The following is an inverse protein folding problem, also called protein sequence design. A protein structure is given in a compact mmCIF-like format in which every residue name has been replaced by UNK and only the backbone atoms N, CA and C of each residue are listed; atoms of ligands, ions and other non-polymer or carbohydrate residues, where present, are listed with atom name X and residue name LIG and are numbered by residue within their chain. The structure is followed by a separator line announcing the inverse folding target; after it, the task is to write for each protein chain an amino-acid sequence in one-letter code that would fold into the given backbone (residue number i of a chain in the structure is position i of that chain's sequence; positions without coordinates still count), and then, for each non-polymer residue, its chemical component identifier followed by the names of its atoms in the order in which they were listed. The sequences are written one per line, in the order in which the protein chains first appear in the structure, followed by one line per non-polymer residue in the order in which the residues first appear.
data_IF_921846716110
#
_entry.id   IF_921846716110
#
_cell.length_a   1.000
_cell.length_b   1.000
_cell.length_c   1.000
_cell.angle_alpha   90.00
_cell.angle_beta   90.00
_cell.angle_gamma   90.00
#
_symmetry.space_group_name_H-M   'P 1'
#
loop_
_entity.id
_entity.type
_entity.pdbx_description
1 polymer ?
#
# COMPACT_ATOMS: atom_id res chain seq x y z
N UNK A 1 -8.87 25.63 -15.94
CA UNK A 1 -7.60 24.32 -16.20
C UNK A 1 -8.41 23.41 -15.15
N UNK A 2 -9.22 22.19 -15.59
CA UNK A 2 -10.32 21.68 -14.96
C UNK A 2 -11.73 21.12 -16.08
N UNK A 3 -11.77 20.06 -15.78
CA UNK A 3 -13.49 19.38 -15.92
C UNK A 3 -14.20 20.08 -15.53
N UNK A 4 -15.58 20.19 -16.21
CA UNK A 4 -16.30 20.50 -15.33
C UNK A 4 -16.90 19.34 -14.11
N UNK A 5 -17.42 20.00 -13.05
CA UNK A 5 -18.42 18.80 -12.14
C UNK A 5 -18.59 17.41 -12.43
N UNK A 6 -19.84 18.09 -13.56
CA UNK A 6 -20.68 17.21 -14.23
C UNK A 6 -20.17 15.95 -15.15
N UNK A 7 -18.78 16.06 -15.23
CA UNK A 7 -17.86 15.18 -16.37
C UNK A 7 -17.20 14.48 -15.37
N UNK A 8 -17.06 14.79 -13.85
CA UNK A 8 -16.31 14.27 -13.35
C UNK A 8 -16.45 13.04 -12.62
N UNK A 9 -16.18 11.71 -13.01
CA UNK A 9 -16.40 10.32 -12.15
C UNK A 9 -16.07 10.60 -10.67
N UNK A 10 -17.31 9.57 -9.93
CA UNK A 10 -17.30 9.42 -8.36
C UNK A 10 -15.81 9.60 -7.98
N UNK A 11 -14.92 9.30 -8.42
CA UNK A 11 -13.78 9.05 -8.07
C UNK A 11 -12.39 10.67 -8.32
N UNK A 12 -13.00 10.76 -9.57
CA UNK A 12 -12.38 12.27 -9.78
C UNK A 12 -12.74 13.31 -8.75
N UNK A 13 -14.03 13.59 -8.31
CA UNK A 13 -14.87 14.22 -7.79
C UNK A 13 -14.75 13.96 -5.94
N UNK A 14 -14.24 13.19 -6.31
CA UNK A 14 -13.99 12.71 -4.62
C UNK A 14 -12.48 13.15 -4.47
N UNK A 15 -11.31 12.79 -5.08
CA UNK A 15 -10.46 13.34 -5.05
C UNK A 15 -9.82 14.81 -6.11
N UNK A 16 -10.96 15.69 -5.86
CA UNK A 16 -10.93 17.01 -7.07
C UNK A 16 -10.10 17.66 -5.70
N UNK A 17 -9.46 18.80 -6.13
CA UNK A 17 -8.92 20.11 -5.16
C UNK A 17 -9.56 20.98 -5.47
N UNK A 18 -10.76 21.71 -4.95
CA UNK A 18 -11.72 23.04 -5.01
C UNK A 18 -10.80 23.81 -4.90
N UNK A 19 -9.88 23.75 -3.90
CA UNK A 19 -8.79 25.14 -3.56
C UNK A 19 -7.65 24.99 -3.67
N UNK A 20 -7.06 26.02 -4.27
CA UNK A 20 -5.32 26.06 -4.30
C UNK A 20 -4.79 26.19 -2.95
N UNK A 21 -3.91 25.08 -2.43
CA UNK A 21 -3.00 24.80 -1.61
C UNK A 21 -1.85 26.17 -1.20
N UNK A 22 -1.95 26.38 0.02
CA UNK A 22 -1.12 27.14 0.64
C UNK A 22 0.55 26.21 0.09
N UNK A 23 1.62 27.27 0.51
CA UNK A 23 2.67 26.91 0.20
C UNK A 23 3.46 25.86 1.27
N UNK A 24 2.80 26.24 2.89
CA UNK A 24 3.03 25.62 3.57
C UNK A 24 2.08 23.91 3.61
N UNK A 25 0.91 23.92 3.14
CA UNK A 25 0.15 22.55 2.97
C UNK A 25 0.82 21.81 1.99
N UNK A 26 1.49 22.57 0.88
CA UNK A 26 1.95 22.09 0.28
C UNK A 26 3.49 21.42 0.08
N UNK A 27 4.52 21.88 1.30
CA UNK A 27 5.66 21.20 1.76
C UNK A 27 5.18 20.72 2.23
N UNK A 28 4.03 20.41 3.36
CA UNK A 28 3.89 19.54 4.64
C UNK A 28 3.05 17.98 3.48
N UNK A 29 2.62 18.25 2.59
CA UNK A 29 2.42 17.45 2.31
C UNK A 29 3.66 16.19 1.02
N UNK A 30 4.39 17.13 0.61
CA UNK A 30 5.69 16.73 -0.15
C UNK A 30 6.51 15.84 1.13
N UNK A 31 6.47 16.62 2.03
CA UNK A 31 7.61 16.48 3.25
C UNK A 31 7.12 15.43 4.55
N UNK A 32 6.01 14.90 4.60
CA UNK A 32 5.13 13.82 4.99
C UNK A 32 6.36 12.58 5.24
N UNK A 33 6.31 12.85 6.72
CA UNK A 33 7.18 11.63 7.09
C UNK A 33 7.33 10.40 6.49
N UNK A 34 5.67 9.95 7.08
CA UNK A 34 4.92 8.74 6.69
C UNK A 34 5.27 8.40 5.41
N UNK A 35 5.67 9.38 4.35
CA UNK A 35 5.35 9.15 2.94
C UNK A 35 6.98 9.39 2.30
N UNK A 36 7.96 9.61 2.75
CA UNK A 36 9.28 9.70 2.33
C UNK A 36 9.91 8.99 2.15
N UNK A 37 10.43 7.94 2.54
CA UNK A 37 11.01 6.69 2.81
C UNK A 37 10.52 5.56 1.33
N UNK A 38 9.44 4.83 1.83
CA UNK A 38 8.83 3.96 0.79
C UNK A 38 6.97 4.02 1.20
N UNK A 39 6.53 5.74 1.18
CA UNK A 39 5.12 5.10 1.31
C UNK A 39 4.28 5.26 0.43
N UNK A 40 3.09 4.28 0.47
CA UNK A 40 1.76 4.47 -0.68
C UNK A 40 1.73 5.51 -0.89
N UNK A 41 1.12 5.69 -2.26
CA UNK A 41 0.61 6.84 -2.86
C UNK A 41 -0.64 7.64 -1.95
N UNK A 42 -0.89 8.50 -1.68
CA UNK A 42 -1.90 9.27 -1.14
C UNK A 42 -2.51 10.43 -2.20
N UNK A 43 -3.36 10.27 -2.08
CA UNK A 43 -4.04 11.54 -2.48
C UNK A 43 -4.34 13.06 -1.61
N UNK A 44 -3.99 13.89 -2.24
CA UNK A 44 -3.60 15.78 -1.28
C UNK A 44 -4.41 15.75 -0.47
N UNK A 45 -5.99 15.22 -1.32
CA UNK A 45 -6.96 15.63 -0.39
C UNK A 45 -7.35 14.63 0.91
N UNK A 46 -6.82 13.11 0.72
CA UNK A 46 -7.04 12.50 1.94
C UNK A 46 -6.02 12.99 2.75
N UNK A 47 -4.51 13.74 2.88
CA UNK A 47 -3.86 13.83 3.33
C UNK A 47 -4.27 15.31 4.72
N UNK A 48 -4.86 15.96 3.75
CA UNK A 48 -5.48 17.42 4.32
C UNK A 48 -6.36 16.55 4.74
N UNK A 49 -7.50 16.12 4.69
CA UNK A 49 -8.47 15.86 5.68
C UNK A 49 -7.52 14.89 6.86
N UNK A 50 -6.64 14.27 6.75
CA UNK A 50 -6.04 13.50 8.09
C UNK A 50 -5.02 14.48 8.90
N UNK A 51 -4.13 15.46 8.15
CA UNK A 51 -3.74 16.65 9.11
C UNK A 51 -5.02 17.56 10.08
N UNK A 52 -6.08 17.54 9.07
CA UNK A 52 -7.04 18.76 9.92
C UNK A 52 -7.62 17.85 10.83
N UNK A 53 -7.51 16.53 10.65
CA UNK A 53 -8.07 15.14 12.14
C UNK A 53 -9.63 15.13 11.54
N UNK A 54 -10.18 15.71 10.17
CA UNK A 54 -11.55 15.28 9.69
C UNK A 54 -11.33 13.49 8.77
N UNK A 55 -10.84 13.21 8.80
CA UNK A 55 -10.78 12.18 7.91
C UNK A 55 -11.45 11.00 8.39
N UNK A 56 -12.17 10.84 9.53
CA UNK A 56 -12.27 9.50 10.09
C UNK A 56 -13.88 10.23 10.29
N UNK A 57 -14.29 11.06 10.88
CA UNK A 57 -15.80 11.77 10.84
C UNK A 57 -16.32 11.47 9.33
N UNK A 58 -15.56 12.17 8.42
CA UNK A 58 -15.96 12.40 6.92
C UNK A 58 -16.24 11.10 6.67
N UNK A 59 -15.25 9.96 6.69
CA UNK A 59 -15.42 9.05 6.44
C UNK A 59 -16.77 7.81 7.17
N UNK A 60 -16.99 7.79 8.02
CA UNK A 60 -18.00 7.56 9.30
C UNK A 60 -19.42 8.49 8.55
N UNK A 61 -19.32 9.72 8.32
CA UNK A 61 -20.79 10.03 7.62
C UNK A 61 -20.50 9.97 6.35
N UNK A 62 -19.95 9.94 5.74
CA UNK A 62 -20.29 9.12 4.39
C UNK A 62 -20.89 7.45 4.24
N UNK A 63 -20.09 6.88 4.93
CA UNK A 63 -20.74 5.53 5.21
C UNK A 63 -22.19 5.23 5.88
N UNK A 64 -22.35 6.11 7.20
CA UNK A 64 -24.13 6.52 7.78
C UNK A 64 -24.92 6.98 7.07
N UNK A 65 -24.39 8.10 5.99
CA UNK A 65 -25.31 8.22 4.44
C UNK A 65 -25.61 7.17 3.78
N UNK A 66 -24.77 6.45 3.42
CA UNK A 66 -24.98 4.77 2.50
C UNK A 66 -25.76 3.63 3.02
N UNK A 67 -25.43 3.61 4.55
CA UNK A 67 -25.96 2.49 5.41
C UNK A 67 -26.61 3.11 6.56
N UNK A 68 -28.07 3.15 6.55
CA UNK A 68 -29.37 3.78 7.19
C UNK A 68 -29.20 3.02 8.77
N UNK A 69 -28.26 2.13 8.89
CA UNK A 69 -27.89 0.82 9.99
C UNK A 69 -26.96 0.52 10.95
N UNK A 70 -26.14 1.55 10.66
CA UNK A 70 -25.04 1.54 11.98
C UNK A 70 -25.33 2.01 13.44
N UNK A 71 -25.87 1.23 14.62
CA UNK A 71 -26.02 1.52 15.57
C UNK A 71 -25.29 1.38 16.63
N UNK A 72 -23.65 1.20 16.02
CA UNK A 72 -22.72 1.01 16.76
C UNK A 72 -21.57 1.51 16.04
N UNK A 73 -20.79 2.48 16.65
CA UNK A 73 -19.40 1.94 15.95
C UNK A 73 -18.15 1.31 16.46
N UNK A 74 -17.62 0.54 16.01
CA UNK A 74 -17.13 -0.09 16.59
C UNK A 74 -15.66 0.55 16.73
N UNK A 75 -14.70 -0.31 18.29
CA UNK A 75 -13.88 0.53 18.44
C UNK A 75 -12.81 0.78 17.27
N UNK A 76 -12.11 2.07 17.19
CA UNK A 76 -11.66 2.76 16.10
C UNK A 76 -9.72 2.11 16.35
N UNK A 77 -9.46 1.20 17.08
CA UNK A 77 -8.19 1.37 17.59
C UNK A 77 -8.10 0.30 15.63
N UNK A 78 -6.19 1.28 15.54
CA UNK A 78 -5.81 0.56 14.57
C UNK A 78 -4.48 -1.13 14.59
N UNK A 79 -4.52 -1.06 16.11
CA UNK A 79 -3.81 -1.79 16.67
C UNK A 79 -3.73 -3.22 16.00
N UNK A 80 -5.17 -3.96 15.97
CA UNK A 80 -5.50 -5.44 15.17
C UNK A 80 -4.94 -5.23 13.57
N UNK A 81 -5.42 -4.14 12.95
CA UNK A 81 -4.26 -4.01 11.55
C UNK A 81 -3.13 -3.88 11.15
N UNK A 82 -2.34 -2.82 12.60
CA UNK A 82 -1.08 -2.77 12.23
C UNK A 82 -0.21 -4.29 12.74
N UNK A 83 -0.64 -4.69 13.72
CA UNK A 83 -0.41 -5.95 14.58
C UNK A 83 -0.25 -6.82 12.94
N UNK A 84 -1.07 -7.32 12.63
CA UNK A 84 -1.33 -7.57 11.34
C UNK A 84 -0.67 -7.63 10.10
N UNK A 85 -0.07 -6.32 9.68
CA UNK A 85 0.91 -5.65 8.58
C UNK A 85 2.16 -6.21 9.36
N UNK A 86 2.20 -5.98 10.39
CA UNK A 86 3.38 -6.08 11.08
C UNK A 86 3.85 -7.63 11.31
N UNK A 87 2.94 -8.60 11.43
CA UNK A 87 3.07 -9.79 11.21
C UNK A 87 3.82 -10.21 10.05
N UNK A 88 2.69 -9.71 8.84
CA UNK A 88 3.34 -10.08 7.20
C UNK A 88 4.54 -9.49 6.99
N UNK A 89 4.42 -8.26 7.29
CA UNK A 89 6.31 -7.78 7.18
C UNK A 89 7.50 -8.60 7.72
N UNK A 90 7.17 -8.93 9.14
CA UNK A 90 7.90 -9.66 9.65
C UNK A 90 8.67 -11.34 8.86
N UNK A 91 7.27 -11.90 8.71
CA UNK A 91 7.48 -13.23 7.90
C UNK A 91 8.31 -12.51 6.44
N UNK A 92 7.69 -11.87 5.84
CA UNK A 92 8.65 -11.28 4.40
C UNK A 92 10.06 -10.94 4.84
N UNK A 93 10.13 -10.52 5.66
CA UNK A 93 11.58 -10.22 6.25
C UNK A 93 12.78 -11.09 6.29
N UNK A 94 11.96 -12.18 7.14
CA UNK A 94 12.81 -13.38 7.85
C UNK A 94 12.54 -14.49 6.32
N UNK A 95 11.53 -14.63 5.09
CA UNK A 95 11.62 -15.12 4.07
C UNK A 95 12.63 -14.65 2.84
N UNK A 96 12.67 -13.26 2.86
CA UNK A 96 13.81 -12.31 2.19
C UNK A 96 15.04 -12.54 2.83
N UNK A 97 15.54 -12.62 3.68
CA UNK A 97 16.72 -12.91 4.59
C UNK A 97 17.40 -14.05 4.40
N UNK A 98 16.51 -15.25 4.66
CA UNK A 98 16.98 -16.64 4.04
C UNK A 98 17.38 -16.98 2.58
N UNK A 99 16.09 -16.32 1.56
CA UNK A 99 16.65 -16.83 0.39
C UNK A 99 17.66 -15.97 -0.17
N UNK A 100 17.79 -14.91 0.19
CA UNK A 100 19.05 -14.17 -0.44
C UNK A 100 20.51 -14.43 0.11
N UNK A 101 20.87 -14.83 1.27
CA UNK A 101 21.74 -16.28 1.69
C UNK A 101 21.64 -17.48 0.48
N UNK A 102 20.85 -17.68 0.16
CA UNK A 102 20.77 -18.95 -0.40
C UNK A 102 20.92 -18.95 -2.00
N UNK A 103 19.98 -17.91 -2.66
CA UNK A 103 19.97 -18.00 -3.77
C UNK A 103 20.41 -16.12 -4.49
N UNK A 104 21.46 -16.07 -3.92
CA UNK A 104 21.83 -14.49 -4.45
C UNK A 104 21.81 -14.95 -5.62
N UNK A 105 21.44 -12.96 -6.51
CA UNK A 105 20.86 -13.08 -7.94
C UNK A 105 22.65 -12.45 -8.65
N UNK A 106 23.21 -12.45 -7.88
CA UNK A 106 24.86 -11.98 -8.51
C UNK A 106 25.00 -13.52 -9.27
N UNK A 107 25.06 -14.87 -8.53
CA UNK A 107 25.29 -15.74 -8.61
C UNK A 107 24.65 -15.85 -10.63
N UNK A 108 23.43 -15.41 -10.92
CA UNK A 108 23.27 -15.71 -12.47
C UNK A 108 24.36 -15.14 -13.12
N UNK A 109 25.19 -14.13 -13.29
CA UNK A 109 26.11 -13.40 -13.70
C UNK A 109 27.48 -13.72 -13.67
N UNK A 110 27.66 -14.49 -12.58
CA UNK A 110 29.10 -15.52 -12.20
C UNK A 110 29.38 -16.03 -13.85
N UNK A 111 30.90 -15.80 -13.80
CA UNK A 111 31.19 -16.08 -15.00
C UNK A 111 31.84 -17.68 -15.39
N UNK A 112 31.63 -18.15 -14.00
CA UNK A 112 32.07 -20.06 -13.40
C UNK A 112 30.24 -20.56 -13.97
N UNK A 113 29.55 -20.22 -13.58
CA UNK A 113 27.79 -20.58 -13.68
C UNK A 113 27.61 -20.09 -14.83
N UNK A 114 28.24 -19.09 -16.01
CA UNK A 114 27.53 -18.90 -17.09
C UNK A 114 28.88 -19.61 -18.17
N UNK A 115 29.93 -20.32 -17.99
CA UNK A 115 30.60 -21.08 -18.82
C UNK A 115 30.07 -22.74 -18.57
N UNK A 116 29.78 -23.14 -16.89
CA UNK A 116 29.65 -24.35 -17.09
C UNK A 116 28.32 -25.30 -16.79
N UNK A 117 27.16 -24.03 -17.04
CA UNK A 117 25.95 -24.53 -16.77
C UNK A 117 25.23 -25.02 -17.65
N UNK A 118 24.34 -26.24 -17.97
CA UNK A 118 23.65 -26.04 -18.86
C UNK A 118 22.20 -24.96 -18.94
N UNK A 119 22.12 -24.89 -20.64
CA UNK A 119 20.60 -23.88 -20.67
C UNK A 119 19.69 -23.75 -19.69
N UNK A 120 19.48 -24.79 -19.82
CA UNK A 120 18.35 -25.23 -18.70
C UNK A 120 18.45 -24.88 -17.70
N UNK A 121 19.24 -25.23 -16.75
CA UNK A 121 19.90 -24.80 -15.07
C UNK A 121 20.03 -23.19 -15.06
N UNK A 122 20.55 -22.59 -16.22
CA UNK A 122 20.33 -21.29 -16.32
C UNK A 122 18.87 -20.62 -16.04
N UNK A 123 18.54 -20.67 -16.91
CA UNK A 123 16.84 -20.57 -16.82
C UNK A 123 16.46 -20.84 -15.63
N UNK A 124 16.71 -21.93 -15.02
CA UNK A 124 15.88 -22.38 -13.82
C UNK A 124 16.43 -21.63 -12.64
N UNK A 125 17.60 -21.23 -12.66
CA UNK A 125 18.04 -20.67 -11.68
C UNK A 125 17.63 -19.00 -11.46
N UNK A 126 17.91 -18.58 -12.84
CA UNK A 126 17.38 -17.01 -13.00
C UNK A 126 15.97 -16.80 -12.56
N UNK A 127 14.90 -17.81 -13.04
CA UNK A 127 13.69 -17.93 -12.40
C UNK A 127 13.45 -17.64 -10.92
N UNK A 128 13.72 -19.11 -10.49
CA UNK A 128 14.04 -18.89 -9.00
C UNK A 128 14.68 -17.99 -8.42
N UNK A 129 15.77 -17.16 -8.66
CA UNK A 129 16.42 -15.79 -8.28
C UNK A 129 15.71 -14.81 -8.59
N UNK A 130 15.11 -14.59 -9.67
CA UNK A 130 14.68 -13.14 -9.78
C UNK A 130 13.00 -13.30 -8.61
N UNK A 131 12.73 -14.52 -8.55
CA UNK A 131 11.44 -14.54 -7.24
C UNK A 131 11.70 -14.57 -6.15
N UNK A 132 12.85 -14.65 -6.15
CA UNK A 132 13.69 -14.61 -4.67
C UNK A 132 13.50 -13.39 -3.93
N UNK A 133 13.98 -12.50 -5.09
CA UNK A 133 13.93 -11.42 -4.79
C UNK A 133 13.27 -10.33 -4.51
N UNK A 134 11.97 -10.66 -4.69
CA UNK A 134 11.03 -9.82 -4.43
C UNK A 134 10.01 -9.64 -3.37
N UNK A 135 10.64 -10.50 -2.15
CA UNK A 135 10.34 -10.55 -0.90
C UNK A 135 10.68 -9.12 -0.68
N UNK A 136 11.95 -8.32 -0.94
CA UNK A 136 12.52 -7.09 -0.43
C UNK A 136 11.29 -6.16 -0.53
N UNK A 137 10.37 -6.11 -1.79
CA UNK A 137 9.97 -4.69 -2.04
C UNK A 137 8.46 -4.92 -1.26
N UNK A 138 8.08 -6.24 -0.92
CA UNK A 138 7.01 -6.71 0.03
C UNK A 138 7.32 -6.02 1.46
N UNK A 139 8.09 -6.66 1.90
CA UNK A 139 8.46 -5.86 2.96
C UNK A 139 8.32 -4.36 3.25
N UNK A 140 9.18 -3.71 2.37
CA UNK A 140 9.47 -2.26 2.17
C UNK A 140 7.98 -1.65 2.18
N UNK A 141 6.98 -2.36 1.12
CA UNK A 141 5.98 -1.62 1.15
C UNK A 141 4.99 -1.89 2.29
N UNK A 142 4.69 -3.22 2.27
CA UNK A 142 4.39 -3.44 4.14
C UNK A 142 4.39 -2.92 5.32
N UNK A 143 5.53 -2.48 5.39
CA UNK A 143 6.15 -1.74 6.41
C UNK A 143 5.58 -0.95 6.36
N UNK A 144 5.48 0.15 5.27
CA UNK A 144 5.14 1.31 5.11
C UNK A 144 3.27 1.71 5.53
N UNK A 145 2.82 0.58 4.76
CA UNK A 145 1.44 0.42 4.73
C UNK A 145 1.27 0.48 6.53
N UNK A 146 1.60 -0.76 7.37
CA UNK A 146 2.00 -0.43 8.53
C UNK A 146 2.30 0.34 10.08
N UNK A 147 3.23 1.15 8.95
CA UNK A 147 3.27 2.62 10.26
C UNK A 147 2.56 3.81 9.52
N UNK A 148 1.97 4.28 8.71
CA UNK A 148 0.38 5.25 8.03
C UNK A 148 -0.45 4.72 8.97
N UNK A 149 -0.69 3.12 8.93
CA UNK A 149 -1.85 2.84 9.57
C UNK A 149 -1.31 3.03 11.59
N UNK A 150 -0.35 3.06 11.57
CA UNK A 150 -0.17 2.84 13.01
C UNK A 150 -0.36 4.82 13.61
N UNK A 151 -0.01 5.16 12.71
CA UNK A 151 0.01 7.04 12.47
C UNK A 151 -2.12 7.48 12.03
N UNK A 152 -2.49 6.57 12.10
CA UNK A 152 -4.06 6.44 11.64
C UNK A 152 -4.56 6.92 10.18
N UNK A 153 -3.61 7.19 9.70
CA UNK A 153 -3.69 7.66 8.17
C UNK A 153 -4.93 6.55 7.51
N UNK A 154 -4.56 5.38 7.16
CA UNK A 154 -4.86 4.18 6.34
C UNK A 154 -6.46 4.03 6.93
N UNK A 155 -6.77 4.76 7.15
CA UNK A 155 -8.56 4.26 7.62
C UNK A 155 -9.38 4.54 6.48
N UNK A 156 -10.18 3.92 6.01
CA UNK A 156 -11.19 3.75 4.81
C UNK A 156 -12.27 3.66 5.04
N UNK A 157 -12.96 3.97 6.55
CA UNK A 157 -14.39 3.81 6.64
C UNK A 157 -14.46 2.53 7.09
N UNK A 158 -15.70 1.20 6.74
CA UNK A 158 -16.39 0.44 7.09
C UNK A 158 -16.69 -0.64 6.19
N UNK A 159 -16.51 -1.53 5.91
CA UNK A 159 -16.72 -2.48 5.20
C UNK A 159 -18.65 -3.17 5.30
N UNK A 160 -18.77 -3.98 4.22
CA UNK A 160 -20.51 -4.33 4.22
C UNK A 160 -21.02 -5.08 5.20
N UNK A 161 -19.88 -5.57 6.55
CA UNK A 161 -20.45 -6.64 7.29
C UNK A 161 -19.89 -6.15 9.03
N UNK A 162 -19.61 -4.86 8.47
CA UNK A 162 -19.61 -3.23 9.35
C UNK A 162 -17.62 -3.43 10.29
N UNK A 163 -16.95 -3.95 9.80
CA UNK A 163 -15.41 -4.35 9.93
C UNK A 163 -14.64 -3.07 9.56
N UNK A 164 -13.98 -2.10 10.09
CA UNK A 164 -13.30 -1.25 10.28
C UNK A 164 -12.21 -1.83 9.02
N UNK A 165 -12.28 -0.59 7.77
CA UNK A 165 -11.08 -0.83 6.61
C UNK A 165 -9.82 -0.01 7.02
N UNK A 166 -9.05 -0.85 6.74
CA UNK A 166 -7.40 -0.58 7.17
C UNK A 166 -6.45 -0.64 5.57
N UNK A 167 -7.09 0.49 4.96
CA UNK A 167 -6.41 -0.22 3.31
C UNK A 167 -6.89 1.13 2.69
N UNK A 168 -6.89 2.37 2.69
CA UNK A 168 -7.23 3.62 2.13
C UNK A 168 -5.62 3.59 1.41
N UNK A 169 -4.28 3.24 1.72
CA UNK A 169 -3.05 3.71 1.51
C UNK A 169 -2.47 2.50 1.03
N UNK A 170 -3.41 1.05 1.05
CA UNK A 170 -2.74 -0.11 0.86
C UNK A 170 -2.64 -0.58 -0.34
N UNK A 171 -1.52 -0.13 -0.95
CA UNK A 171 -1.33 -0.15 -2.41
C UNK A 171 -0.98 -1.47 -2.85
N UNK A 172 -0.27 -2.03 -1.87
CA UNK A 172 0.01 -3.82 -2.02
C UNK A 172 -0.72 -4.82 -1.48
N UNK A 173 -1.21 -5.75 -2.95
CA UNK A 173 -2.22 -7.08 -2.16
C UNK A 173 -1.20 -8.45 -3.02
N UNK A 174 -0.18 -8.74 -2.21
CA UNK A 174 0.64 -10.00 -2.29
C UNK A 174 -0.09 -11.03 -3.38
N UNK A 175 -0.97 -11.51 -2.87
CA UNK A 175 -2.02 -12.47 -3.46
C UNK A 175 -2.66 -12.34 -5.16
N UNK A 176 -2.90 -11.00 -5.04
CA UNK A 176 -2.89 -10.50 -6.44
C UNK A 176 -1.67 -10.33 -7.25
N UNK A 177 -0.51 -9.59 -6.65
CA UNK A 177 0.85 -10.00 -7.38
C UNK A 177 1.12 -11.02 -7.90
N UNK A 178 0.94 -11.90 -6.91
CA UNK A 178 2.06 -13.36 -7.48
C UNK A 178 0.98 -14.31 -8.18
N UNK A 179 -0.85 -14.13 -8.16
CA UNK A 179 -1.38 -15.12 -8.62
C UNK A 179 -2.23 -14.69 -9.95
N UNK A 180 -2.29 -13.24 -10.65
CA UNK A 180 -3.08 -12.59 -11.09
C UNK A 180 -2.18 -13.10 -12.52
N UNK A 181 -2.54 -13.79 -13.66
CA UNK A 181 -2.60 -14.13 -14.69
C UNK A 181 -2.82 -13.30 -15.96
N UNK A 182 -3.70 -11.92 -15.44
CA UNK A 182 -3.70 -11.15 -16.63
C UNK A 182 -3.72 -9.82 -16.20
N UNK A 183 -2.53 -9.05 -17.13
CA UNK A 183 -2.04 -7.41 -16.72
C UNK A 183 -2.93 -6.51 -17.10
N UNK A 184 -4.31 -6.81 -17.30
CA UNK A 184 -5.17 -5.56 -17.46
C UNK A 184 -5.85 -5.05 -16.01
N UNK A 185 -5.44 -5.02 -14.72
CA UNK A 185 -5.82 -4.95 -13.82
C UNK A 185 -4.52 -4.67 -12.88
N UNK A 186 -3.02 -4.24 -13.33
CA UNK A 186 -2.18 -4.07 -12.26
C UNK A 186 -2.21 -2.24 -12.20
#
# INVERSE_FOLDING_TARGET
LGRKDEELTTEQRRLAVSARPTLLEYCSYHLNFLGILAGPTSSYKDYIAFIEGNHIDMKLIEEHLKQKSIKQFPDLSPLRAVANKMLITFVCLVWFTVITKNFPISYNVDAKFTNEASFFRKVCYLFISVHASRPKYYFAWTLADAINNAGGFGFNGLDENGNLRWDLISNLNIWNIEVRLSCAHM
#
